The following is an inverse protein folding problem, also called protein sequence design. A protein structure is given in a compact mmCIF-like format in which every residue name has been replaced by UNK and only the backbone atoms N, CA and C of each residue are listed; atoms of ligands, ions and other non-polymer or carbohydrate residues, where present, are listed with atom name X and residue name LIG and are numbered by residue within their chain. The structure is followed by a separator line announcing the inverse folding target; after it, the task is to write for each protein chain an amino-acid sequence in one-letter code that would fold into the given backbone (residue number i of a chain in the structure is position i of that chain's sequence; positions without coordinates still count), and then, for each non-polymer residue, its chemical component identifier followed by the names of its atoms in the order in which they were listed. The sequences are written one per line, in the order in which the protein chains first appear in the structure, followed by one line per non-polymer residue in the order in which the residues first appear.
data_IF_602558687366
#
_entry.id   IF_602558687366
#
_cell.length_a   1.000
_cell.length_b   1.000
_cell.length_c   1.000
_cell.angle_alpha   90.00
_cell.angle_beta   90.00
_cell.angle_gamma   90.00
#
_symmetry.space_group_name_H-M   'P 1'
#
loop_
_entity.id
_entity.type
_entity.pdbx_description
1 polymer ?
#
# COMPACT_ATOMS: atom_id res chain seq x y z
N UNK A 1 -19.26 -20.91 13.95
CA UNK A 1 -19.06 -21.66 12.91
C UNK A 1 -16.98 -21.48 13.58
N UNK A 2 -16.44 -22.74 13.38
CA UNK A 2 -14.71 -22.37 13.26
C UNK A 2 -14.20 -21.87 11.91
N UNK A 3 -13.62 -20.72 12.46
CA UNK A 3 -12.78 -20.40 11.26
C UNK A 3 -11.69 -20.90 10.35
N UNK A 4 -10.93 -22.22 11.48
CA UNK A 4 -9.58 -23.26 11.60
C UNK A 4 -10.50 -24.46 10.19
N UNK A 5 -11.90 -24.12 10.11
CA UNK A 5 -12.60 -25.32 8.90
C UNK A 5 -12.31 -24.69 7.38
N UNK A 6 -13.05 -23.47 7.57
CA UNK A 6 -13.15 -22.36 6.43
C UNK A 6 -11.72 -22.34 5.83
N UNK A 7 -10.67 -22.41 6.65
CA UNK A 7 -9.22 -21.88 5.95
C UNK A 7 -8.97 -23.69 5.56
N UNK A 8 -8.94 -24.79 6.17
CA UNK A 8 -9.20 -26.07 5.19
C UNK A 8 -9.80 -25.95 4.48
N UNK A 9 -11.40 -25.74 4.20
CA UNK A 9 -11.50 -25.77 2.82
C UNK A 9 -11.24 -25.15 1.54
N UNK A 10 -10.98 -23.94 2.37
CA UNK A 10 -9.99 -23.27 1.19
C UNK A 10 -8.64 -23.35 0.46
N UNK A 11 -8.29 -24.00 1.37
CA UNK A 11 -6.74 -24.61 1.04
C UNK A 11 -7.00 -26.29 0.21
N UNK A 12 -7.88 -26.60 0.91
CA UNK A 12 -7.87 -27.51 -0.14
C UNK A 12 -8.43 -27.72 -1.70
N UNK A 13 -9.61 -26.58 -1.87
CA UNK A 13 -9.73 -26.02 -2.96
C UNK A 13 -8.45 -25.45 -3.77
N UNK A 14 -7.32 -24.42 -3.03
CA UNK A 14 -6.13 -23.89 -3.51
C UNK A 14 -5.16 -25.09 -4.28
N UNK A 15 -5.44 -25.74 -3.41
CA UNK A 15 -4.32 -27.35 -3.67
C UNK A 15 -4.76 -28.16 -4.83
N UNK A 16 -6.16 -28.29 -4.80
CA UNK A 16 -6.47 -29.60 -5.68
C UNK A 16 -7.43 -28.95 -7.00
N UNK A 17 -7.69 -27.98 -6.38
CA UNK A 17 -8.25 -27.17 -7.46
C UNK A 17 -10.00 -27.25 -7.44
N UNK A 18 -10.45 -28.03 -8.14
CA UNK A 18 -11.57 -28.60 -8.17
C UNK A 18 -12.58 -30.06 -7.16
N UNK A 19 -13.12 -29.53 -6.24
CA UNK A 19 -13.66 -30.50 -5.57
C UNK A 19 -15.19 -30.31 -5.41
N UNK A 20 -15.98 -31.55 -5.37
CA UNK A 20 -16.85 -31.90 -4.89
C UNK A 20 -17.45 -31.88 -3.44
N UNK A 21 -19.00 -31.06 -3.15
CA UNK A 21 -19.30 -31.03 -1.68
C UNK A 21 -19.29 -32.28 -1.08
N UNK A 22 -19.61 -33.83 -1.70
CA UNK A 22 -19.22 -34.96 -1.18
C UNK A 22 -17.46 -35.12 -0.68
N UNK A 23 -16.74 -34.82 -1.41
CA UNK A 23 -15.10 -35.05 -1.65
C UNK A 23 -14.50 -34.13 -0.79
N UNK A 24 -15.41 -32.75 -0.23
CA UNK A 24 -15.19 -31.84 0.70
C UNK A 24 -15.16 -33.05 2.39
N UNK A 25 -16.84 -33.01 2.58
CA UNK A 25 -17.23 -34.23 3.38
C UNK A 25 -16.34 -34.97 3.68
N UNK A 26 -16.32 -35.73 3.04
CA UNK A 26 -14.92 -36.92 3.09
C UNK A 26 -13.87 -36.49 4.01
N UNK A 27 -12.79 -35.44 3.25
CA UNK A 27 -11.65 -34.67 3.70
C UNK A 27 -12.03 -34.41 5.10
N UNK A 28 -13.00 -33.48 5.45
CA UNK A 28 -13.15 -32.73 6.31
C UNK A 28 -13.52 -33.42 7.62
N UNK A 29 -14.45 -34.68 7.28
CA UNK A 29 -15.10 -35.47 8.22
C UNK A 29 -16.38 -34.79 8.31
N UNK A 30 -16.98 -34.03 7.69
CA UNK A 30 -17.91 -32.89 8.10
C UNK A 30 -19.43 -33.61 7.20
N UNK A 31 -20.48 -33.69 7.55
CA UNK A 31 -21.87 -33.81 6.89
C UNK A 31 -21.70 -33.33 5.23
N UNK A 32 -22.15 -34.15 4.13
CA UNK A 32 -22.36 -32.75 3.10
C UNK A 32 -23.11 -31.98 3.08
N UNK A 33 -23.94 -31.72 3.99
CA UNK A 33 -24.88 -30.02 4.25
C UNK A 33 -23.91 -29.09 4.31
N UNK A 34 -22.91 -29.71 5.23
CA UNK A 34 -22.04 -28.38 6.17
C UNK A 34 -20.79 -28.30 4.86
N UNK A 35 -20.92 -29.59 4.01
CA UNK A 35 -19.69 -29.20 2.97
C UNK A 35 -20.26 -28.52 1.88
N UNK A 36 -21.84 -28.05 1.49
CA UNK A 36 -22.58 -27.44 0.48
C UNK A 36 -22.17 -25.77 1.18
N UNK A 37 -22.85 -25.92 2.50
CA UNK A 37 -22.63 -24.23 3.35
C UNK A 37 -20.97 -23.97 3.23
N UNK A 38 -20.27 -24.21 3.69
CA UNK A 38 -19.07 -23.61 3.96
C UNK A 38 -18.24 -23.47 2.54
N UNK A 39 -18.44 -23.37 1.44
CA UNK A 39 -18.11 -22.30 0.21
C UNK A 39 -18.82 -21.32 0.23
N UNK A 40 -20.13 -20.97 0.27
CA UNK A 40 -21.26 -19.98 0.46
C UNK A 40 -20.52 -18.92 1.52
N UNK A 41 -19.93 -19.39 2.26
CA UNK A 41 -19.44 -18.74 3.50
C UNK A 41 -17.91 -18.35 2.90
N UNK A 42 -17.28 -18.99 2.72
CA UNK A 42 -16.08 -18.50 2.10
C UNK A 42 -16.37 -17.60 0.77
N UNK A 43 -17.36 -17.40 -0.08
CA UNK A 43 -17.94 -16.79 -0.83
C UNK A 43 -18.15 -15.06 0.20
N UNK A 44 -19.03 -15.04 1.26
CA UNK A 44 -19.47 -14.00 2.18
C UNK A 44 -18.53 -13.01 2.40
N UNK A 45 -16.94 -13.98 2.95
CA UNK A 45 -15.92 -13.57 3.22
C UNK A 45 -14.95 -13.21 2.15
N UNK A 46 -15.40 -13.46 0.99
CA UNK A 46 -14.92 -12.19 -0.02
C UNK A 46 -13.80 -13.35 -0.52
N UNK A 47 -13.97 -14.44 -0.03
CA UNK A 47 -13.05 -15.88 -1.20
C UNK A 47 -13.74 -15.91 -2.13
N UNK A 48 -13.24 -15.65 -3.46
CA UNK A 48 -13.86 -16.19 -5.06
C UNK A 48 -13.60 -17.31 -5.10
N UNK A 49 -14.64 -18.39 -4.67
CA UNK A 49 -15.06 -19.98 -4.71
C UNK A 49 -16.34 -19.60 -5.96
N UNK A 50 -16.41 -20.73 -6.57
CA UNK A 50 -17.79 -20.92 -7.14
C UNK A 50 -18.14 -22.34 -6.92
N UNK A 51 -19.74 -22.41 -7.44
CA UNK A 51 -19.81 -24.02 -7.63
C UNK A 51 -20.53 -24.03 -8.96
N UNK A 52 -20.14 -25.36 -9.69
CA UNK A 52 -20.32 -25.81 -10.80
C UNK A 52 -21.50 -26.91 -10.41
N UNK A 53 -22.98 -26.60 -10.83
CA UNK A 53 -23.75 -27.90 -10.27
C UNK A 53 -23.29 -29.22 -11.70
N UNK A 54 -23.96 -30.42 -11.45
CA UNK A 54 -23.63 -31.44 -12.29
C UNK A 54 -22.38 -32.76 -11.75
N UNK A 55 -22.74 -33.50 -12.61
CA UNK A 55 -21.88 -34.85 -12.25
C UNK A 55 -20.86 -34.71 -12.62
N UNK A 56 -20.03 -33.98 -13.11
CA UNK A 56 -18.60 -33.05 -13.27
C UNK A 56 -18.54 -31.71 -12.48
N UNK A 57 -19.54 -31.44 -11.89
CA UNK A 57 -19.51 -30.21 -11.30
C UNK A 57 -18.77 -30.26 -9.93
N UNK A 58 -18.56 -29.02 -9.01
CA UNK A 58 -17.68 -28.79 -7.97
C UNK A 58 -17.79 -27.55 -7.52
N UNK A 59 -16.45 -27.14 -6.10
CA UNK A 59 -16.30 -26.21 -6.22
C UNK A 59 -15.12 -25.93 -6.22
N UNK A 60 -14.83 -25.16 -6.85
CA UNK A 60 -13.23 -24.36 -7.25
C UNK A 60 -13.07 -22.45 -6.98
N UNK A 61 -11.77 -22.24 -6.85
CA UNK A 61 -11.39 -20.99 -6.84
C UNK A 61 -11.64 -20.45 -8.15
N UNK A 62 -11.69 -19.11 -8.30
CA UNK A 62 -11.76 -18.61 -9.80
C UNK A 62 -9.69 -18.44 -10.03
N UNK A 63 -10.03 -19.23 -11.55
CA UNK A 63 -8.55 -19.34 -12.17
C UNK A 63 -7.53 -17.90 -11.45
N UNK A 64 -6.44 -18.87 -11.20
CA UNK A 64 -5.15 -18.34 -10.99
C UNK A 64 -5.60 -16.88 -9.33
N UNK A 65 -6.47 -17.90 -8.58
CA UNK A 65 -6.80 -17.34 -7.17
C UNK A 65 -5.44 -18.13 -6.71
N UNK A 66 -4.35 -17.72 -6.19
CA UNK A 66 -3.25 -18.21 -5.16
C UNK A 66 -2.71 -16.96 -4.46
N UNK A 67 -2.04 -16.87 -3.01
CA UNK A 67 -1.55 -16.35 -2.45
C UNK A 67 -1.10 -14.85 -2.85
N UNK A 68 -1.65 -14.48 -3.45
CA UNK A 68 -1.60 -12.81 -3.78
C UNK A 68 -2.92 -12.16 -2.96
N UNK A 69 -2.84 -10.75 -3.04
CA UNK A 69 -4.26 -10.01 -2.30
C UNK A 69 -5.23 -10.29 -2.95
N UNK A 70 -5.31 -11.27 -3.31
CA UNK A 70 -6.84 -11.67 -4.48
C UNK A 70 -7.78 -12.00 -3.40
N UNK A 71 -9.07 -11.26 -3.78
CA UNK A 71 -9.86 -10.75 -2.97
C UNK A 71 -10.00 -9.43 -2.93
N UNK A 72 -8.73 -8.47 -2.99
CA UNK A 72 -9.34 -7.04 -3.07
C UNK A 72 -9.14 -6.83 -4.42
N UNK A 73 -10.67 -6.46 -4.73
CA UNK A 73 -11.02 -5.30 -5.53
C UNK A 73 -10.44 -4.28 -6.28
N UNK A 74 -10.99 -3.78 -7.85
CA UNK A 74 -10.52 -2.62 -8.37
C UNK A 74 -9.98 -1.76 -7.58
N UNK A 75 -11.29 -1.35 -7.05
CA UNK A 75 -11.23 0.49 -6.37
C UNK A 75 -10.57 0.03 -4.89
N UNK A 76 -10.65 -1.43 -4.46
CA UNK A 76 -9.81 -1.78 -2.80
C UNK A 76 -8.42 -1.29 -2.97
N UNK A 77 -8.44 -1.72 -4.72
CA UNK A 77 -6.62 -1.86 -4.80
C UNK A 77 -5.76 -0.45 -4.79
N UNK A 78 -6.83 0.24 -5.07
CA UNK A 78 -6.34 1.48 -5.72
C UNK A 78 -6.59 2.44 -4.16
N UNK A 79 -7.77 2.22 -3.41
CA UNK A 79 -7.83 2.97 -2.03
C UNK A 79 -6.62 3.14 -1.27
N UNK A 80 -6.05 2.73 -0.94
CA UNK A 80 -4.45 2.44 -0.19
C UNK A 80 -3.40 3.18 -1.00
N UNK A 81 -3.43 3.73 -2.73
CA UNK A 81 -3.08 4.50 -3.62
C UNK A 81 -2.90 5.71 -3.35
N UNK A 82 -4.50 6.28 -3.22
CA UNK A 82 -4.96 7.52 -2.84
C UNK A 82 -4.73 7.76 -1.96
N UNK A 83 -4.47 6.95 -0.82
CA UNK A 83 -4.31 7.55 0.62
C UNK A 83 -2.84 9.00 0.62
N UNK A 84 -2.60 9.39 0.60
CA UNK A 84 -1.83 10.43 0.82
C UNK A 84 -0.83 10.73 2.09
N UNK A 85 0.22 10.05 2.35
CA UNK A 85 0.84 10.12 3.29
C UNK A 85 2.40 10.50 2.97
N UNK A 86 2.36 11.54 1.96
CA UNK A 86 3.94 11.85 1.43
C UNK A 86 4.48 12.86 3.16
N UNK A 87 3.38 13.78 3.31
CA UNK A 87 3.97 15.34 4.38
C UNK A 87 4.08 14.47 5.73
N UNK A 88 3.11 13.86 6.55
CA UNK A 88 3.43 13.15 7.32
C UNK A 88 4.18 11.98 7.71
N UNK A 89 4.62 11.30 6.59
CA UNK A 89 6.01 9.91 6.44
C UNK A 89 6.93 10.91 6.65
N UNK A 90 6.63 12.19 5.91
CA UNK A 90 8.76 12.74 5.94
C UNK A 90 8.61 13.15 7.22
N UNK A 91 7.82 14.09 7.87
CA UNK A 91 7.72 14.45 9.35
C UNK A 91 8.92 13.64 10.14
N UNK A 92 7.88 11.83 10.00
CA UNK A 92 8.18 10.75 10.96
C UNK A 92 9.49 10.26 10.45
N UNK A 93 10.16 10.22 9.44
CA UNK A 93 10.86 9.97 9.10
C UNK A 93 10.79 8.61 8.44
N UNK A 94 9.69 8.23 7.84
CA UNK A 94 9.30 6.68 7.50
C UNK A 94 9.11 7.15 5.86
N UNK A 95 9.73 7.98 5.20
CA UNK A 95 9.19 8.19 3.82
C UNK A 95 9.18 7.08 2.43
N UNK A 96 10.66 6.62 3.06
CA UNK A 96 11.54 5.60 2.22
C UNK A 96 10.64 3.72 2.24
N UNK A 97 9.88 4.11 3.44
CA UNK A 97 8.94 2.85 3.85
C UNK A 97 7.57 3.01 3.28
N UNK A 98 7.41 4.04 3.25
CA UNK A 98 5.80 4.25 2.58
C UNK A 98 6.09 3.85 1.52
N UNK A 99 7.41 4.20 0.73
CA UNK A 99 7.36 3.99 -0.38
C UNK A 99 7.45 2.82 -0.94
N UNK A 100 8.20 1.69 -0.39
CA UNK A 100 8.49 0.59 -0.40
C UNK A 100 7.48 -0.12 0.24
N UNK A 101 6.80 -0.15 1.02
CA UNK A 101 5.27 -1.01 0.87
C UNK A 101 3.96 -0.68 -0.10
N UNK A 102 4.31 0.45 -0.51
CA UNK A 102 4.01 0.40 -1.68
C UNK A 102 3.78 0.07 -2.60
N UNK A 103 5.28 -0.24 -3.22
CA UNK A 103 5.61 -0.67 -4.41
C UNK A 103 5.56 -2.68 -4.05
N UNK A 104 5.83 -3.03 -2.67
CA UNK A 104 5.28 -4.78 -2.16
C UNK A 104 3.53 -4.20 -1.80
N UNK A 105 2.88 -3.85 -2.10
CA UNK A 105 1.22 -3.96 -2.00
C UNK A 105 0.97 -4.13 -3.54
N UNK A 106 1.73 -3.03 -4.80
CA UNK A 106 1.54 -3.33 -6.10
C UNK A 106 1.80 -4.89 -6.66
N UNK A 107 3.23 -4.94 -5.83
CA UNK A 107 3.60 -6.55 -6.58
C UNK A 107 2.32 -7.50 -6.11
N UNK A 108 1.97 -7.39 -4.99
CA UNK A 108 1.00 -7.98 -4.27
C UNK A 108 -0.69 -8.43 -5.07
N UNK A 109 -0.88 -6.82 -5.53
CA UNK A 109 -2.19 -7.28 -6.28
C UNK A 109 -2.38 -7.89 -7.39
N UNK A 110 -3.69 -8.34 -7.74
CA UNK A 110 -4.30 -9.04 -9.28
C UNK A 110 -4.11 -8.44 -10.33
N UNK A 111 -3.45 -8.59 -11.43
CA UNK A 111 -3.38 -8.02 -12.99
C UNK A 111 -3.82 -6.92 -12.86
N UNK A 112 -5.43 -7.47 -12.80
CA UNK A 112 -6.04 -6.10 -13.07
C UNK A 112 -6.20 -5.01 -12.01
N UNK A 113 -6.06 -5.57 -11.33
CA UNK A 113 -6.37 -4.35 -9.81
C UNK A 113 -4.97 -3.46 -10.01
N UNK A 114 -3.86 -4.14 -10.39
CA UNK A 114 -2.65 -3.67 -10.35
C UNK A 114 -2.33 -2.58 -11.38
N UNK A 115 -2.68 -3.28 -12.82
CA UNK A 115 -3.30 -1.97 -14.14
C UNK A 115 -3.76 -0.93 -13.83
N UNK A 116 -4.59 -0.86 -13.19
CA UNK A 116 -5.24 0.38 -13.18
C UNK A 116 -4.92 1.19 -11.88
N UNK A 117 -4.42 0.54 -10.72
CA UNK A 117 -3.57 0.89 -9.80
C UNK A 117 -2.50 1.70 -10.60
N UNK A 118 -1.81 1.33 -11.16
CA UNK A 118 -1.11 1.94 -12.34
C UNK A 118 -1.74 3.54 -12.87
N UNK A 119 -2.40 3.11 -13.42
CA UNK A 119 -3.03 4.51 -14.12
C UNK A 119 -3.35 6.07 -13.22
N UNK A 120 -4.16 5.50 -11.83
CA UNK A 120 -4.44 6.28 -11.02
C UNK A 120 -3.51 6.73 -10.37
N UNK A 121 -2.76 5.72 -9.81
CA UNK A 121 -1.06 6.52 -9.24
C UNK A 121 -0.01 5.87 -9.72
N UNK A 122 0.64 6.09 -10.92
CA UNK A 122 1.88 6.04 -10.94
C UNK A 122 2.90 6.22 -10.08
N UNK A 123 4.26 4.86 -9.90
CA UNK A 123 5.10 5.29 -9.14
C UNK A 123 5.74 6.38 -9.32
N UNK A 124 5.85 7.48 -10.81
CA UNK A 124 6.42 8.63 -10.98
C UNK A 124 5.48 9.84 -9.88
N UNK A 125 4.43 9.51 -9.80
CA UNK A 125 3.48 10.21 -8.32
C UNK A 125 4.15 10.03 -7.17
N UNK A 126 4.90 9.28 -7.13
CA UNK A 126 5.21 9.07 -5.01
C UNK A 126 6.46 9.67 -4.85
N UNK A 127 6.91 9.98 -6.04
CA UNK A 127 8.34 11.16 -5.37
C UNK A 127 7.56 12.10 -4.59
N UNK A 128 8.72 12.16 -3.59
CA UNK A 128 8.77 13.47 -2.82
C UNK A 128 8.61 14.85 -3.94
N UNK A 129 7.53 15.35 -3.22
CA UNK A 129 7.71 17.09 -4.38
C UNK A 129 9.12 17.37 -3.72
N UNK A 130 9.78 17.57 -4.67
CA UNK A 130 10.84 18.15 -4.64
C UNK A 130 10.79 19.57 -3.83
N UNK A 131 10.46 19.69 -3.03
CA UNK A 131 10.51 21.03 -2.18
C UNK A 131 9.10 21.74 -2.08
N UNK A 132 9.08 21.30 -0.66
CA UNK A 132 8.42 22.70 0.17
C UNK A 132 9.94 23.08 0.65
N UNK A 133 10.59 23.78 -0.36
CA UNK A 133 11.34 24.90 -0.12
C UNK A 133 10.96 25.16 0.83
N UNK A 134 11.12 25.09 2.29
CA UNK A 134 10.28 25.89 2.82
C UNK A 134 10.46 27.24 3.09
N UNK A 135 9.68 28.41 2.46
CA UNK A 135 9.52 29.50 1.47
C UNK A 135 10.24 30.13 2.54
N UNK A 136 11.30 30.29 2.93
CA UNK A 136 12.39 30.85 4.10
C UNK A 136 11.54 32.49 3.92
N UNK A 137 10.68 32.88 5.15
CA UNK A 137 9.64 33.64 4.86
C UNK A 137 11.03 34.78 4.90
N UNK A 138 10.86 36.07 4.22
CA UNK A 138 11.09 37.10 4.17
C UNK A 138 10.77 37.99 5.63
N UNK A 139 11.18 37.26 6.81
CA UNK A 139 11.09 37.40 7.89
C UNK A 139 12.06 38.42 7.73
N UNK A 140 12.42 39.78 7.53
CA UNK A 140 12.94 40.58 8.59
C UNK A 140 14.36 40.68 8.43
N UNK A 141 15.37 40.80 7.66
CA UNK A 141 16.43 41.35 8.12
C UNK A 141 16.28 42.88 8.20
N UNK A 142 15.27 43.29 9.45
CA UNK A 142 15.02 44.78 9.70
C UNK A 142 15.28 44.95 10.75
N UNK A 143 16.36 44.14 11.75
CA UNK A 143 17.34 44.45 13.00
C UNK A 143 18.47 43.95 13.14
N UNK A 144 18.90 44.91 12.60
CA UNK A 144 20.54 45.35 12.87
C UNK A 144 20.75 46.57 13.40
N UNK A 145 21.40 46.95 14.28
CA UNK A 145 21.42 48.32 15.07
C UNK A 145 22.66 48.82 14.13
N UNK A 146 23.38 48.76 13.51
CA UNK A 146 24.89 49.52 12.86
C UNK A 146 24.72 49.01 11.19
N UNK A 147 24.61 49.78 10.33
CA UNK A 147 24.94 49.70 8.79
C UNK A 147 26.65 49.58 8.47
N UNK A 148 26.89 48.26 8.02
CA UNK A 148 28.27 48.38 7.67
C UNK A 148 28.08 48.97 6.23
N UNK A 149 29.92 49.87 6.27
CA UNK A 149 30.47 51.04 5.17
C UNK A 149 29.74 50.79 3.94
N UNK A 150 29.21 51.87 3.36
CA UNK A 150 28.78 52.00 1.87
C UNK A 150 30.37 51.40 0.81
N UNK A 151 30.04 50.92 0.21
CA UNK A 151 30.90 50.07 -1.11
C UNK A 151 30.97 48.85 -1.84
N UNK A 152 30.28 47.89 -0.80
CA UNK A 152 30.18 46.13 -0.92
C UNK A 152 29.17 46.10 -1.72
N UNK A 153 28.64 45.10 -2.65
CA UNK A 153 27.63 44.49 -2.82
C UNK A 153 27.52 42.89 -2.26
N UNK A 154 26.29 43.28 -0.65
CA UNK A 154 25.98 42.08 0.32
C UNK A 154 25.02 41.06 -0.67
N UNK A 155 25.75 39.65 -1.00
CA UNK A 155 25.06 38.51 -1.48
C UNK A 155 24.71 37.91 -0.01
N UNK A 156 23.84 37.97 0.46
CA UNK A 156 23.65 36.82 1.95
C UNK A 156 23.63 35.07 1.05
N UNK A 157 24.85 35.11 1.48
CA UNK A 157 25.44 33.30 1.31
C UNK A 157 25.37 32.44 2.61
N UNK A 158 24.02 31.85 2.76
CA UNK A 158 23.59 30.70 4.05
C UNK A 158 24.66 29.66 3.75
N UNK A 159 25.93 29.70 4.36
CA UNK A 159 26.51 28.38 4.81
C UNK A 159 25.91 27.54 5.00
N UNK A 160 25.62 26.14 4.38
CA UNK A 160 24.94 25.32 5.11
C UNK A 160 25.79 23.88 5.74
N UNK A 161 25.74 24.55 6.86
CA UNK A 161 26.73 23.28 7.63
C UNK A 161 26.01 22.53 8.21
N UNK A 162 25.76 20.88 7.80
CA UNK A 162 25.25 20.34 9.00
C UNK A 162 25.68 19.55 10.23
N UNK A 163 24.72 19.57 11.12
CA UNK A 163 24.82 18.84 12.80
C UNK A 163 25.31 19.88 13.10
N UNK A 164 24.46 20.52 14.21
CA UNK A 164 24.82 21.26 15.64
C UNK A 164 23.50 22.83 15.76
N UNK A 165 22.37 23.35 15.68
CA UNK A 165 21.94 24.76 15.02
C UNK A 165 22.54 25.61 15.77
N UNK A 166 23.66 26.29 15.35
CA UNK A 166 23.90 27.29 15.97
C UNK A 166 24.27 28.32 14.51
N UNK A 167 23.29 29.48 14.29
CA UNK A 167 23.65 30.28 13.31
C UNK A 167 23.92 31.10 13.50
N UNK A 168 25.69 31.74 13.45
CA UNK A 168 26.38 32.54 13.31
C UNK A 168 26.60 33.79 12.12
N UNK A 169 25.71 34.74 11.96
CA UNK A 169 26.54 35.31 10.65
C UNK A 169 27.66 36.09 11.36
N UNK A 170 28.81 35.55 10.38
CA UNK A 170 29.42 36.47 9.82
C UNK A 170 29.95 37.46 8.26
N UNK A 171 30.47 38.38 9.08
CA UNK A 171 31.33 39.35 7.47
C UNK A 171 32.70 38.09 7.06
N UNK A 172 32.10 38.08 6.18
CA UNK A 172 33.79 37.21 5.30
C UNK A 172 34.28 38.20 4.09
N UNK A 173 35.14 38.78 4.10
CA UNK A 173 35.84 39.77 3.01
C UNK A 173 35.50 39.21 1.43
#
# INVERSE_FOLDING_TARGET
MSAGRLLSVLLLLLTRGRLTARALAGELSVSVRTAYRDPARLQAAGFPVYGEPGRGGGHQPVDGYRTRLTGIGEDEGRAPLLAELPGPAADLALADEVVAARLKLLAALPEAARAQAFRTAPPSTWTRPAGTARRTRRRTCRSWPTPCSPGTPLTCATAAGASYGTYGAACVP
#
